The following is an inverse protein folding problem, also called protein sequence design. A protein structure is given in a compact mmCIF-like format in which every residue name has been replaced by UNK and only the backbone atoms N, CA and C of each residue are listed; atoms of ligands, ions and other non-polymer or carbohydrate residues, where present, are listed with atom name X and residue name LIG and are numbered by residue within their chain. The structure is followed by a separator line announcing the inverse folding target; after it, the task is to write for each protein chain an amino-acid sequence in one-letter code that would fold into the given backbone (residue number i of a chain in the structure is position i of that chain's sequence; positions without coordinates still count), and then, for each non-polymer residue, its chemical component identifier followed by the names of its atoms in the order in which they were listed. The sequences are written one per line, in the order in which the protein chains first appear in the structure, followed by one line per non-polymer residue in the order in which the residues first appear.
data_IF_329568680154
#
_entry.id   IF_329568680154
#
_cell.length_a   1.000
_cell.length_b   1.000
_cell.length_c   1.000
_cell.angle_alpha   90.00
_cell.angle_beta   90.00
_cell.angle_gamma   90.00
#
_symmetry.space_group_name_H-M   'P 1'
#
loop_
_entity.id
_entity.type
_entity.pdbx_description
1 polymer ?
#
# COMPACT_ATOMS: atom_id res chain seq x y z
N UNK A 1 6.58 -10.50 21.31
CA UNK A 1 6.44 -11.53 20.10
C UNK A 1 7.67 -11.84 19.85
N UNK A 2 7.45 -13.21 19.49
CA UNK A 2 8.75 -14.26 19.23
C UNK A 2 8.42 -14.87 17.64
N UNK A 3 8.90 -14.25 17.01
CA UNK A 3 9.90 -14.82 15.88
C UNK A 3 10.33 -15.72 15.70
N UNK A 4 9.95 -17.10 15.74
CA UNK A 4 10.82 -18.43 15.62
C UNK A 4 12.15 -17.98 16.15
N UNK A 5 12.73 -17.95 17.30
CA UNK A 5 14.22 -17.43 17.41
C UNK A 5 14.62 -16.94 18.43
N UNK A 6 15.24 -15.84 18.70
CA UNK A 6 16.03 -14.94 20.32
C UNK A 6 14.31 -14.21 20.29
N UNK A 7 14.24 -13.38 21.26
CA UNK A 7 13.39 -12.33 21.49
C UNK A 7 13.85 -10.80 20.72
N UNK A 8 12.92 -10.15 20.49
CA UNK A 8 13.07 -9.04 19.39
C UNK A 8 13.58 -8.07 20.44
N UNK A 9 15.03 -7.63 20.11
CA UNK A 9 15.15 -6.09 20.66
C UNK A 9 14.76 -5.06 19.96
N UNK A 10 14.50 -4.06 21.07
CA UNK A 10 14.09 -2.46 19.86
C UNK A 10 15.10 -1.90 20.54
N UNK A 11 16.06 -0.76 19.83
CA UNK A 11 16.43 0.90 20.04
C UNK A 11 16.06 1.56 19.16
N UNK A 12 15.19 2.45 20.26
CA UNK A 12 14.73 3.71 19.00
C UNK A 12 15.99 5.04 18.89
N UNK A 13 15.70 5.29 18.44
CA UNK A 13 16.51 6.56 17.63
C UNK A 13 15.55 7.71 17.66
N UNK A 14 15.98 8.93 18.06
CA UNK A 14 16.18 10.02 17.50
C UNK A 14 17.20 11.38 17.21
N UNK A 15 17.02 11.72 15.91
CA UNK A 15 18.03 12.11 15.07
C UNK A 15 19.66 11.32 14.44
N UNK A 16 19.45 10.13 14.89
CA UNK A 16 20.24 9.37 14.83
C UNK A 16 20.79 8.94 16.32
N UNK A 17 20.69 9.56 17.61
CA UNK A 17 20.81 9.35 18.71
C UNK A 17 20.11 8.35 19.82
N UNK A 18 20.22 7.40 20.31
CA UNK A 18 19.66 6.16 21.48
C UNK A 18 18.91 7.15 22.31
N UNK A 19 17.40 6.14 22.17
CA UNK A 19 16.45 7.14 22.60
C UNK A 19 15.72 5.92 23.32
N UNK A 20 14.77 5.97 24.09
CA UNK A 20 13.82 5.13 24.96
C UNK A 20 14.91 3.84 26.22
N UNK A 21 13.67 2.98 26.07
CA UNK A 21 13.65 1.39 26.31
C UNK A 21 13.91 0.64 25.25
N UNK A 22 14.14 -0.98 25.60
CA UNK A 22 13.67 -2.12 24.62
C UNK A 22 12.37 -2.35 24.79
N UNK A 23 11.20 -1.80 23.54
CA UNK A 23 10.04 -1.69 23.78
C UNK A 23 9.63 -1.47 22.45
N UNK A 24 8.48 -2.38 22.41
CA UNK A 24 7.58 -2.02 20.79
C UNK A 24 7.00 -0.89 20.73
N UNK A 25 7.32 -0.13 21.54
CA UNK A 25 6.55 1.62 21.71
C UNK A 25 7.38 2.64 22.16
N UNK A 26 7.49 3.33 21.72
CA UNK A 26 8.59 4.75 21.88
C UNK A 26 7.24 6.01 22.15
N UNK A 27 7.71 6.55 23.49
CA UNK A 27 6.12 7.93 23.43
C UNK A 27 7.96 9.09 23.59
N UNK A 28 7.80 10.14 23.52
CA UNK A 28 8.31 10.88 23.57
C UNK A 28 7.23 12.32 23.50
N UNK A 29 7.05 13.25 24.80
CA UNK A 29 6.34 14.23 24.56
C UNK A 29 6.80 15.98 23.91
N UNK A 30 8.60 15.39 24.12
CA UNK A 30 9.34 16.49 23.42
C UNK A 30 9.75 16.89 22.22
N UNK A 31 9.14 16.13 21.15
CA UNK A 31 9.40 15.63 19.70
C UNK A 31 8.94 17.21 18.93
N UNK A 32 10.27 17.80 18.05
CA UNK A 32 10.00 18.66 17.70
C UNK A 32 10.23 18.43 15.77
N UNK A 33 9.85 19.66 15.34
CA UNK A 33 9.41 19.89 14.22
C UNK A 33 11.30 19.65 13.60
N UNK A 34 11.03 18.58 12.13
CA UNK A 34 12.40 17.96 12.16
C UNK A 34 13.11 17.32 12.27
N UNK A 35 12.65 16.48 13.67
CA UNK A 35 13.48 15.70 14.46
C UNK A 35 12.87 14.85 13.52
N UNK A 36 13.68 13.45 13.30
CA UNK A 36 13.65 12.28 13.13
C UNK A 36 13.89 11.24 13.64
N UNK A 37 12.84 9.92 14.04
CA UNK A 37 12.87 9.02 14.26
C UNK A 37 13.11 7.77 13.84
N UNK A 38 13.71 6.89 14.29
CA UNK A 38 13.70 5.62 13.70
C UNK A 38 14.07 4.31 14.56
N UNK A 39 14.08 3.26 14.53
CA UNK A 39 13.97 2.16 15.42
C UNK A 39 14.76 0.83 14.86
N UNK A 40 16.09 0.66 15.44
CA UNK A 40 16.79 -0.55 15.15
C UNK A 40 15.97 -1.94 15.55
N UNK A 41 16.18 -2.86 14.71
CA UNK A 41 15.46 -4.14 15.87
C UNK A 41 16.90 -5.07 15.31
N UNK A 42 16.55 -6.23 16.07
CA UNK A 42 17.87 -7.28 16.57
C UNK A 42 17.42 -8.24 16.79
N UNK A 43 17.06 -10.02 16.68
CA UNK A 43 17.03 -10.88 16.49
C UNK A 43 18.04 -11.89 15.95
N UNK A 44 18.20 -13.12 16.16
CA UNK A 44 18.38 -13.87 15.80
C UNK A 44 17.57 -15.15 15.06
N UNK A 45 17.05 -15.94 13.78
CA UNK A 45 16.36 -16.90 13.40
C UNK A 45 16.85 -17.97 13.84
N UNK A 46 15.88 -18.77 14.11
CA UNK A 46 15.88 -19.89 14.59
C UNK A 46 16.72 -20.93 13.52
N UNK A 47 17.14 -20.68 12.41
CA UNK A 47 17.89 -21.05 11.29
C UNK A 47 19.01 -20.35 10.84
N UNK A 48 19.38 -19.38 11.71
CA UNK A 48 21.02 -18.97 11.12
C UNK A 48 21.43 -18.67 12.44
N UNK A 49 23.05 -19.00 12.61
CA UNK A 49 24.03 -18.97 13.65
C UNK A 49 24.28 -16.91 13.41
N UNK A 50 24.11 -16.20 12.93
CA UNK A 50 23.94 -14.80 13.03
C UNK A 50 22.90 -13.84 13.38
N UNK A 51 23.00 -12.84 14.12
CA UNK A 51 21.86 -11.67 14.54
C UNK A 51 21.32 -11.09 13.32
N UNK A 52 20.56 -11.00 13.14
CA UNK A 52 19.75 -9.99 11.72
C UNK A 52 19.63 -8.04 12.35
N UNK A 53 20.38 -7.23 12.21
CA UNK A 53 20.39 -5.96 12.36
C UNK A 53 19.37 -5.32 11.60
N UNK A 54 18.40 -4.68 11.27
CA UNK A 54 17.56 -3.85 10.33
C UNK A 54 16.75 -2.62 11.25
N UNK A 55 16.88 -1.90 10.21
CA UNK A 55 16.15 -0.47 11.13
C UNK A 55 15.34 -0.29 9.98
N UNK A 56 14.17 0.64 11.16
CA UNK A 56 12.95 1.15 10.33
C UNK A 56 13.20 1.79 9.12
N UNK A 57 12.01 2.38 8.37
CA UNK A 57 12.32 3.68 7.82
C UNK A 57 12.14 4.85 8.61
N UNK A 58 12.84 6.25 8.25
CA UNK A 58 12.63 7.09 8.70
C UNK A 58 11.08 7.75 9.36
N UNK A 59 10.82 8.43 10.73
CA UNK A 59 10.06 8.71 10.47
C UNK A 59 10.35 10.92 10.55
N UNK A 60 9.94 11.60 9.86
CA UNK A 60 10.28 12.64 9.78
C UNK A 60 9.27 14.24 10.60
N UNK A 61 9.28 14.83 11.27
CA UNK A 61 7.96 15.46 11.96
C UNK A 61 8.78 16.89 11.12
N UNK A 62 7.40 17.38 10.43
CA UNK A 62 7.01 18.14 9.21
C UNK A 62 5.61 19.09 10.32
N UNK A 63 5.83 19.72 10.38
CA UNK A 63 4.71 21.33 10.09
C UNK A 63 3.97 20.98 9.27
N UNK A 64 2.53 20.78 9.82
CA UNK A 64 1.55 21.13 8.89
C UNK A 64 0.83 22.31 8.55
N UNK A 65 0.86 22.73 7.05
CA UNK A 65 0.59 23.93 6.52
C UNK A 65 -0.47 24.49 7.82
N UNK A 66 -0.07 25.40 7.95
CA UNK A 66 -0.44 26.67 9.12
C UNK A 66 -1.95 27.17 8.04
N UNK A 67 -3.11 26.49 8.39
CA UNK A 67 -4.54 27.16 8.49
C UNK A 67 -4.80 28.16 10.07
N UNK A 68 -3.58 28.82 10.35
CA UNK A 68 -4.65 29.66 11.51
C UNK A 68 -4.91 29.62 12.48
N UNK A 69 -4.77 28.21 12.69
CA UNK A 69 -4.37 27.25 14.47
C UNK A 69 -2.99 27.08 14.77
N UNK A 70 -2.91 27.29 16.40
CA UNK A 70 -1.82 26.74 16.75
C UNK A 70 -1.36 24.94 15.92
N UNK A 71 -0.40 24.28 15.27
CA UNK A 71 -0.15 23.57 15.11
C UNK A 71 -0.35 22.45 16.14
N UNK A 72 -1.08 21.46 15.92
CA UNK A 72 -1.03 20.11 16.78
C UNK A 72 0.07 19.99 16.11
N UNK A 73 1.16 19.26 16.96
CA UNK A 73 1.94 17.92 16.63
C UNK A 73 1.08 16.81 17.12
N UNK A 74 0.86 15.80 15.80
CA UNK A 74 0.46 14.56 15.57
C UNK A 74 2.06 13.66 16.24
N UNK A 75 1.59 13.02 17.40
CA UNK A 75 2.47 12.14 17.73
C UNK A 75 2.15 10.65 17.12
N UNK A 76 2.89 10.61 16.34
CA UNK A 76 3.07 9.38 15.69
C UNK A 76 3.28 8.30 16.35
N UNK A 77 2.43 7.05 16.44
CA UNK A 77 2.84 5.43 17.16
C UNK A 77 3.25 5.25 15.90
N UNK A 78 4.81 4.68 16.40
CA UNK A 78 5.54 4.12 15.77
C UNK A 78 5.16 2.45 15.89
N UNK A 79 4.37 1.49 14.93
CA UNK A 79 4.27 0.66 15.28
C UNK A 79 4.96 -0.13 14.78
N UNK A 80 5.73 -0.88 15.87
CA UNK A 80 7.37 -2.58 15.73
C UNK A 80 6.41 -2.93 14.34
N UNK A 81 5.34 -3.60 13.83
CA UNK A 81 5.31 -4.13 12.92
C UNK A 81 5.42 -3.76 11.45
N UNK A 82 5.79 -2.15 11.68
CA UNK A 82 5.81 -1.20 10.60
C UNK A 82 7.45 -0.94 10.50
N UNK A 83 8.24 -1.51 11.53
CA UNK A 83 9.72 -1.33 11.36
C UNK A 83 10.21 -2.26 9.96
N UNK A 84 9.40 -3.16 9.74
CA UNK A 84 9.49 -4.62 8.69
C UNK A 84 9.06 -4.44 7.05
N UNK A 85 8.31 -2.92 6.95
CA UNK A 85 7.79 -2.94 5.91
C UNK A 85 8.18 -1.87 4.95
N UNK A 86 8.47 -2.53 3.84
CA UNK A 86 9.32 -1.83 2.65
C UNK A 86 8.01 -1.38 2.13
N UNK A 87 7.84 0.06 1.60
CA UNK A 87 7.51 0.38 1.00
C UNK A 87 8.09 1.32 -0.28
N UNK A 88 7.82 0.60 -1.87
CA UNK A 88 8.40 1.01 -3.17
C UNK A 88 7.08 1.20 -4.05
N UNK A 89 7.06 2.03 -5.19
CA UNK A 89 6.57 2.46 -6.03
C UNK A 89 6.25 1.07 -6.84
N UNK A 90 5.19 1.13 -7.13
CA UNK A 90 4.67 -0.23 -8.27
C UNK A 90 5.47 0.40 -9.61
N UNK A 91 6.37 -1.15 -9.99
CA UNK A 91 7.17 -1.23 -11.04
C UNK A 91 6.80 -1.77 -11.57
N UNK A 92 5.74 -1.44 -13.52
CA UNK A 92 4.64 -1.87 -13.86
C UNK A 92 5.93 -2.56 -15.44
N UNK A 93 4.87 -3.51 -15.50
CA UNK A 93 5.24 -4.29 -16.52
C UNK A 93 4.07 -4.88 -17.74
N UNK A 94 4.37 -5.42 -18.87
CA UNK A 94 3.26 -5.95 -19.55
C UNK A 94 2.27 -5.14 -19.93
N UNK A 95 2.49 -3.88 -20.78
CA UNK A 95 1.95 -2.75 -20.44
C UNK A 95 1.18 -3.08 -22.19
N UNK A 96 0.13 -2.66 -21.88
CA UNK A 96 -1.07 -2.91 -22.98
C UNK A 96 -2.41 -1.48 -22.82
N UNK A 97 -1.99 -1.31 -24.19
CA UNK A 97 -2.67 0.27 -24.44
C UNK A 97 -2.77 1.27 -23.31
N UNK A 98 -1.77 1.35 -22.33
CA UNK A 98 -1.66 2.34 -21.42
C UNK A 98 0.09 2.60 -21.50
N UNK A 99 0.37 3.78 -20.82
CA UNK A 99 2.18 4.45 -20.41
C UNK A 99 1.66 4.68 -19.13
N UNK A 100 3.10 4.39 -18.29
CA UNK A 100 3.69 5.03 -17.46
C UNK A 100 4.09 6.62 -17.38
N UNK A 101 3.46 7.20 -16.19
CA UNK A 101 3.09 8.61 -15.77
C UNK A 101 4.05 9.00 -14.45
N UNK A 102 4.36 10.00 -14.57
CA UNK A 102 5.11 10.40 -13.02
C UNK A 102 6.31 10.22 -12.76
N UNK A 103 6.81 9.64 -11.96
CA UNK A 103 8.03 9.40 -11.81
C UNK A 103 7.92 7.29 -11.71
N UNK A 104 6.94 6.89 -12.26
CA UNK A 104 6.76 5.77 -13.61
C UNK A 104 6.03 4.82 -12.60
N UNK A 105 5.31 4.65 -11.31
CA UNK A 105 4.15 4.22 -10.45
C UNK A 105 3.12 4.65 -11.39
N UNK A 106 2.60 5.24 -12.04
CA UNK A 106 1.16 5.67 -12.23
C UNK A 106 0.97 4.97 -13.93
N UNK A 107 0.01 5.23 -14.19
CA UNK A 107 -0.24 4.67 -15.96
C UNK A 107 -1.76 5.74 -15.70
N UNK A 108 -1.75 5.60 -17.46
CA UNK A 108 -2.73 7.04 -18.48
C UNK A 108 -2.73 5.49 -19.58
N UNK A 109 -4.10 5.25 -19.72
CA UNK A 109 -4.74 4.85 -21.34
C UNK A 109 -4.33 5.47 -22.30
N UNK A 110 -4.12 4.63 -23.60
CA UNK A 110 -3.57 5.34 -24.46
C UNK A 110 -4.32 5.53 -25.41
N UNK A 111 -5.45 4.18 -25.66
CA UNK A 111 -6.29 4.43 -26.72
C UNK A 111 -7.32 4.91 -26.41
N UNK A 112 -8.22 5.07 -28.15
CA UNK A 112 -9.48 6.20 -28.27
C UNK A 112 -10.58 5.80 -27.64
N UNK A 113 -10.75 4.34 -26.78
CA UNK A 113 -11.63 3.55 -27.43
C UNK A 113 -11.66 3.31 -25.38
N UNK A 114 -13.59 2.88 -24.78
CA UNK A 114 -13.63 3.00 -24.15
C UNK A 114 -13.89 0.81 -23.97
N UNK A 115 -12.83 0.62 -23.90
CA UNK A 115 -12.58 -1.22 -23.90
C UNK A 115 -11.82 -1.37 -22.88
N UNK A 116 -11.84 -2.69 -22.13
CA UNK A 116 -11.66 -3.92 -20.87
C UNK A 116 -10.12 -3.44 -21.61
N UNK A 117 -9.03 -2.99 -22.61
CA UNK A 117 -7.90 -3.86 -23.01
C UNK A 117 -6.72 -2.50 -22.19
N UNK A 118 -6.78 -1.79 -21.71
CA UNK A 118 -5.42 -1.19 -20.73
C UNK A 118 -5.42 -2.06 -20.05
N UNK A 119 -4.11 -2.68 -19.41
CA UNK A 119 -3.92 -2.72 -18.81
C UNK A 119 -2.24 -2.94 -18.33
N UNK A 120 -1.78 -3.51 -17.10
CA UNK A 120 -0.30 -3.57 -16.44
C UNK A 120 -0.27 -4.94 -15.54
N UNK A 121 0.54 -5.11 -15.67
CA UNK A 121 1.38 -5.90 -14.24
C UNK A 121 2.39 -5.48 -13.04
N UNK A 122 2.60 -5.71 -12.00
CA UNK A 122 3.55 -5.22 -11.16
C UNK A 122 4.70 -6.38 -11.28
N UNK A 123 6.44 -5.67 -11.28
CA UNK A 123 7.48 -6.58 -11.35
C UNK A 123 8.07 -7.08 -9.85
N UNK A 124 7.41 -6.12 -9.09
CA UNK A 124 7.90 -5.68 -7.42
C UNK A 124 5.50 -6.76 -6.89
N UNK A 125 6.05 -7.49 -6.05
CA UNK A 125 4.94 -8.20 -4.93
C UNK A 125 4.86 -7.93 -4.05
N UNK A 126 3.63 -8.46 -3.54
CA UNK A 126 3.39 -8.24 -1.92
C UNK A 126 3.38 -10.05 -2.02
N UNK A 127 5.18 -10.49 -0.98
CA UNK A 127 5.10 -12.21 -0.97
C UNK A 127 4.43 -12.44 0.49
N UNK A 128 4.13 -11.66 1.28
CA UNK A 128 3.50 -12.49 2.88
C UNK A 128 2.13 -11.38 3.23
N UNK A 129 2.45 -10.33 4.11
CA UNK A 129 1.63 -9.38 4.69
C UNK A 129 1.62 -8.09 3.77
N UNK A 130 1.26 -7.05 3.79
CA UNK A 130 1.45 -6.02 2.51
C UNK A 130 0.23 -5.88 1.81
N UNK A 131 0.23 -4.88 0.90
CA UNK A 131 -0.56 -4.00 0.63
C UNK A 131 -0.24 -3.73 -0.95
N UNK A 132 -1.27 -2.85 -1.60
CA UNK A 132 -1.06 -2.42 -3.28
C UNK A 132 -2.04 -1.01 -2.41
N UNK A 133 -1.50 0.12 -2.99
CA UNK A 133 -2.24 1.29 -2.53
C UNK A 133 -2.09 2.33 -3.74
N UNK A 134 -2.84 3.25 -3.85
CA UNK A 134 -3.33 4.23 -5.47
C UNK A 134 -4.15 5.39 -4.71
N UNK A 135 -3.69 6.66 -5.33
CA UNK A 135 -4.80 7.71 -5.73
C UNK A 135 -6.17 7.22 -6.57
N UNK A 136 -6.94 7.49 -6.04
CA UNK A 136 -8.12 8.28 -7.60
C UNK A 136 -8.03 9.42 -7.82
N UNK A 137 -7.95 10.07 -8.96
CA UNK A 137 -7.65 11.01 -9.81
C UNK A 137 -8.82 12.44 -10.40
N UNK A 138 -9.63 10.98 -10.88
CA UNK A 138 -10.69 11.11 -11.63
C UNK A 138 -12.19 10.64 -11.33
N UNK A 139 -13.34 11.18 -11.12
CA UNK A 139 -14.27 10.16 -10.98
C UNK A 139 -15.08 9.69 -12.50
N UNK A 140 -14.76 9.53 -13.24
CA UNK A 140 -15.90 9.65 -14.46
C UNK A 140 -15.39 9.27 -15.03
N UNK A 141 -13.96 7.79 -15.29
CA UNK A 141 -13.71 6.91 -16.03
C UNK A 141 -14.13 6.02 -15.49
N UNK A 142 -14.24 4.71 -15.75
CA UNK A 142 -13.83 3.22 -15.53
C UNK A 142 -12.81 2.49 -15.72
N UNK A 143 -12.41 2.01 -14.36
CA UNK A 143 -10.93 1.23 -14.38
C UNK A 143 -11.21 0.49 -13.21
N UNK A 144 -10.06 -0.55 -12.95
CA UNK A 144 -10.08 -1.25 -11.68
C UNK A 144 -8.50 -1.48 -11.76
N UNK A 145 -7.88 -1.99 -10.54
CA UNK A 145 -6.90 -2.28 -9.82
C UNK A 145 -6.88 -2.80 -8.70
N UNK A 146 -5.80 -4.59 -8.10
CA UNK A 146 -5.79 -4.94 -7.31
C UNK A 146 -5.07 -5.78 -7.11
N UNK A 147 -4.92 -6.67 -6.77
CA UNK A 147 -3.75 -7.92 -6.45
C UNK A 147 -4.52 -8.88 -7.40
N UNK A 148 -3.44 -9.72 -7.41
CA UNK A 148 -3.40 -11.19 -8.38
C UNK A 148 -2.25 -11.74 -8.22
N UNK A 149 -2.55 -12.94 -7.72
CA UNK A 149 -1.35 -13.97 -8.17
C UNK A 149 -0.63 -14.61 -9.09
N UNK A 150 -1.10 -14.55 -10.34
CA UNK A 150 -0.74 -14.47 -11.84
C UNK A 150 -1.37 -13.44 -12.74
N UNK A 151 -0.88 -12.91 -13.95
CA UNK A 151 -1.31 -12.55 -14.79
C UNK A 151 -1.52 -13.31 -16.30
N UNK A 152 -2.68 -13.50 -16.45
CA UNK A 152 -3.90 -14.27 -17.29
C UNK A 152 -3.90 -13.59 -18.84
N UNK A 153 -4.79 -12.19 -18.53
CA UNK A 153 -4.80 -11.22 -19.67
C UNK A 153 -4.70 -9.43 -18.93
N UNK A 154 -5.17 -9.36 -20.26
CA UNK A 154 -5.76 -7.69 -19.32
C UNK A 154 -6.90 -7.26 -18.86
N UNK A 155 -7.46 -8.72 -19.14
CA UNK A 155 -9.51 -8.25 -18.47
C UNK A 155 -9.41 -8.22 -16.59
N UNK A 156 -10.48 -7.36 -16.56
CA UNK A 156 -10.44 -6.89 -15.70
C UNK A 156 -10.95 -8.52 -14.59
N UNK A 157 -11.56 -9.15 -15.18
CA UNK A 157 -12.36 -10.42 -14.67
C UNK A 157 -11.08 -11.57 -14.23
N UNK A 158 -9.75 -11.37 -14.34
CA UNK A 158 -8.62 -11.99 -14.47
C UNK A 158 -7.63 -11.47 -12.84
N UNK A 159 -8.36 -10.28 -12.59
CA UNK A 159 -8.28 -9.72 -11.37
C UNK A 159 -8.59 -10.22 -9.72
N UNK A 160 -7.77 -11.22 -8.85
CA UNK A 160 -8.16 -11.57 -8.68
C UNK A 160 -8.77 -10.94 -6.99
N UNK A 161 -8.34 -9.35 -6.88
CA UNK A 161 -9.26 -8.65 -5.62
C UNK A 161 -9.15 -7.46 -6.44
N UNK A 162 -9.78 -6.78 -6.69
CA UNK A 162 -9.69 -5.76 -7.73
C UNK A 162 -10.85 -4.87 -7.11
N UNK A 163 -10.57 -3.23 -6.58
CA UNK A 163 -11.35 -2.27 -6.90
C UNK A 163 -11.77 -1.70 -8.10
N UNK A 164 -12.71 -1.67 -8.68
CA UNK A 164 -13.42 -0.53 -9.37
C UNK A 164 -14.21 0.32 -9.34
N UNK A 165 -13.10 1.41 -9.80
CA UNK A 165 -13.95 2.99 -9.75
C UNK A 165 -14.29 3.24 -10.69
N UNK A 166 -15.28 3.61 -10.61
CA UNK A 166 -16.67 3.27 -12.00
C UNK A 166 -16.90 5.10 -12.44
N UNK A 167 -17.07 5.22 -13.91
CA UNK A 167 -17.40 6.43 -14.37
C UNK A 167 -18.64 7.24 -13.63
N UNK A 168 -19.40 6.61 -13.22
CA UNK A 168 -20.67 7.76 -12.13
C UNK A 168 -20.12 8.00 -11.06
N UNK A 169 -18.75 7.68 -10.71
CA UNK A 169 -17.99 8.02 -9.10
C UNK A 169 -18.70 7.20 -7.91
N UNK A 170 -18.93 6.18 -8.38
CA UNK A 170 -19.42 5.35 -7.37
C UNK A 170 -18.04 3.77 -7.57
N UNK A 171 -17.74 3.55 -6.39
CA UNK A 171 -16.94 2.13 -6.66
C UNK A 171 -17.56 0.67 -6.14
N UNK A 172 -17.28 -0.28 -6.80
CA UNK A 172 -17.48 -1.87 -6.28
C UNK A 172 -16.11 -2.80 -5.80
N UNK A 173 -16.55 -3.81 -5.39
CA UNK A 173 -15.52 -4.99 -5.05
C UNK A 173 -15.98 -5.88 -6.15
N UNK A 174 -14.96 -6.03 -6.95
CA UNK A 174 -14.70 -7.52 -7.90
C UNK A 174 -13.53 -8.36 -6.72
N UNK A 175 -13.54 -9.66 -6.47
CA UNK A 175 -12.86 -10.42 -6.94
C UNK A 175 -13.09 -11.87 -7.90
N UNK A 176 -12.40 -11.99 -8.32
CA UNK A 176 -12.63 -13.48 -9.85
C UNK A 176 -13.11 -13.14 -10.56
N UNK A 177 -13.71 -11.55 -10.84
CA UNK A 177 -14.75 -11.41 -11.55
C UNK A 177 -15.98 -11.19 -11.28
N UNK A 178 -15.93 -11.72 -10.09
CA UNK A 178 -17.24 -11.63 -9.26
C UNK A 178 -17.78 -10.08 -7.82
N UNK A 179 -18.55 -9.57 -8.94
CA UNK A 179 -19.24 -8.40 -8.04
C UNK A 179 -19.67 -8.79 -6.67
N UNK A 180 -18.95 -8.17 -5.84
CA UNK A 180 -19.03 -8.28 -4.19
C UNK A 180 -20.00 -7.17 -3.60
N UNK A 181 -19.79 -6.16 -4.36
CA UNK A 181 -21.29 -5.48 -3.86
C UNK A 181 -20.91 -3.36 -4.17
N UNK A 182 -21.71 -2.79 -4.33
CA UNK A 182 -21.13 -1.09 -4.15
C UNK A 182 -20.71 -0.68 -2.90
N UNK A 183 -20.26 0.30 -2.81
CA UNK A 183 -19.41 0.46 -1.62
C UNK A 183 -19.77 1.92 -1.09
N UNK A 184 -20.65 2.81 -2.24
CA UNK A 184 -20.88 4.26 -2.26
C UNK A 184 -19.92 4.84 -3.26
N UNK A 185 -20.18 6.11 -3.09
CA UNK A 185 -19.32 7.27 -3.86
C UNK A 185 -17.93 7.42 -3.56
N UNK A 186 -16.90 7.83 -4.44
CA UNK A 186 -15.90 8.07 -4.23
C UNK A 186 -15.20 9.80 -5.08
N UNK A 187 -14.59 10.46 -4.37
CA UNK A 187 -13.88 11.62 -4.78
C UNK A 187 -12.25 11.55 -5.17
N UNK A 188 -11.92 12.45 -5.87
CA UNK A 188 -10.79 12.97 -6.21
C UNK A 188 -9.96 12.53 -5.43
N UNK A 189 -8.81 12.69 -5.28
CA UNK A 189 -7.83 12.60 -3.93
C UNK A 189 -8.16 11.64 -3.14
N UNK A 190 -9.35 10.65 -3.19
CA UNK A 190 -9.22 9.51 -2.54
C UNK A 190 -7.99 8.40 -2.22
N UNK A 191 -7.35 7.66 -1.21
CA UNK A 191 -6.61 6.86 -1.13
C UNK A 191 -7.37 5.63 -0.90
N UNK A 192 -6.79 4.54 -2.00
CA UNK A 192 -7.53 3.27 -1.77
C UNK A 192 -6.72 2.05 -2.11
N UNK A 193 -6.95 0.94 -0.93
CA UNK A 193 -5.91 0.11 -0.37
C UNK A 193 -6.56 -1.14 -0.61
N UNK A 194 -5.56 -2.34 -1.19
CA UNK A 194 -5.93 -3.82 -0.96
C UNK A 194 -4.66 -4.20 0.11
N UNK A 195 -5.29 -4.42 1.03
CA UNK A 195 -4.18 -4.95 2.08
C UNK A 195 -4.34 -6.47 2.45
N UNK A 196 -2.87 -7.18 2.32
CA UNK A 196 -2.78 -8.53 3.12
C UNK A 196 -2.75 -8.46 4.46
N UNK A 197 -3.43 -8.99 5.28
CA UNK A 197 -3.10 -8.76 6.95
C UNK A 197 -3.11 -10.29 7.16
N UNK A 198 -2.68 -11.11 8.05
CA UNK A 198 -2.66 -12.17 8.91
C UNK A 198 -3.25 -13.14 7.62
N UNK A 199 -3.03 -13.26 6.27
CA UNK A 199 -3.57 -14.17 5.31
C UNK A 199 -5.19 -13.92 4.81
N UNK A 200 -5.51 -12.72 5.38
CA UNK A 200 -6.74 -12.47 5.26
C UNK A 200 -6.70 -10.41 4.60
N UNK A 201 -7.55 -10.70 3.32
CA UNK A 201 -7.04 -9.33 2.65
C UNK A 201 -8.56 -8.77 2.58
N UNK A 202 -8.25 -7.45 2.86
CA UNK A 202 -8.78 -6.41 3.31
C UNK A 202 -8.65 -4.95 2.62
N UNK A 203 -9.79 -4.37 2.34
CA UNK A 203 -9.78 -3.32 1.31
C UNK A 203 -10.30 -1.65 2.47
N UNK A 204 -9.55 -0.69 1.86
CA UNK A 204 -9.36 0.09 2.71
C UNK A 204 -9.38 1.63 1.57
N UNK A 205 -10.50 2.63 2.08
CA UNK A 205 -10.48 3.88 1.81
C UNK A 205 -10.34 4.89 2.79
N UNK A 206 -9.13 6.00 2.36
CA UNK A 206 -8.54 6.85 3.45
C UNK A 206 -8.38 6.20 4.22
N UNK A 207 -7.64 5.38 4.46
CA UNK A 207 -7.75 4.43 6.16
C UNK A 207 -8.33 3.90 6.38
N UNK A 208 -9.68 3.60 6.22
CA UNK A 208 -10.76 2.85 7.07
C UNK A 208 -11.14 1.72 5.88
N UNK A 209 -11.15 0.49 6.77
CA UNK A 209 -11.94 -0.47 6.15
C UNK A 209 -13.43 -0.34 5.83
N UNK A 210 -13.05 -1.29 4.50
CA UNK A 210 -15.18 -1.36 4.60
C UNK A 210 -15.57 -2.65 4.09
N UNK A 211 -14.27 -3.30 3.41
CA UNK A 211 -14.76 -4.75 3.23
C UNK A 211 -13.68 -5.52 3.46
N UNK A 212 -13.66 -6.78 4.01
CA UNK A 212 -12.94 -7.69 4.56
C UNK A 212 -13.38 -8.95 3.51
N UNK A 213 -12.42 -9.49 2.76
CA UNK A 213 -12.62 -10.65 1.63
C UNK A 213 -12.63 -11.81 2.39
N UNK A 214 -13.57 -12.97 1.82
CA UNK A 214 -13.83 -14.49 2.46
C UNK A 214 -12.99 -15.12 1.69
N UNK A 215 -12.08 -14.93 0.66
CA UNK A 215 -11.25 -15.42 -0.06
C UNK A 215 -9.91 -15.44 0.34
N UNK A 216 -8.98 -16.58 0.59
CA UNK A 216 -7.63 -16.47 1.18
C UNK A 216 -6.43 -16.48 0.07
N UNK A 217 -5.87 -15.22 0.31
CA UNK A 217 -4.65 -15.03 -0.67
C UNK A 217 -4.01 -15.85 -1.32
N UNK A 218 -3.53 -16.23 -2.61
CA UNK A 218 -2.16 -17.04 -3.18
C UNK A 218 -1.31 -16.19 -3.10
N UNK A 219 0.19 -16.55 -2.56
CA UNK A 219 1.22 -15.50 -3.07
C UNK A 219 2.06 -16.13 -4.04
N UNK A 220 3.30 -15.46 -4.55
CA UNK A 220 2.82 -13.46 -4.75
C UNK A 220 2.32 -13.40 -5.16
N UNK A 221 1.45 -12.14 -4.74
CA UNK A 221 0.80 -11.19 -4.96
C UNK A 221 1.45 -9.90 -5.62
N UNK A 222 0.74 -10.04 -7.23
CA UNK A 222 1.63 -8.48 -7.95
C UNK A 222 -0.01 -7.53 -8.30
N UNK A 223 0.26 -6.28 -8.30
CA UNK A 223 -0.43 -4.95 -8.89
C UNK A 223 -1.08 -5.49 -9.81
N UNK A 224 -2.15 -5.72 -10.24
CA UNK A 224 -2.84 -5.82 -11.77
C UNK A 224 -4.28 -4.94 -11.87
N UNK A 225 -4.12 -4.29 -13.18
CA UNK A 225 -4.75 -3.21 -13.91
C UNK A 225 -5.28 -4.32 -15.30
N UNK A 226 -6.92 -3.06 -14.77
CA UNK A 226 -7.65 -3.21 -16.26
C UNK A 226 -7.79 -1.68 -16.31
N UNK A 227 -8.06 -0.79 -17.08
CA UNK A 227 -8.88 0.48 -17.54
C UNK A 227 -10.05 0.18 -18.65
N UNK A 228 -11.01 0.70 -18.68
CA UNK A 228 -12.25 0.70 -19.64
C UNK A 228 -11.65 1.81 -20.38
N UNK A 229 -12.29 3.10 -19.64
CA UNK A 229 -12.43 4.28 -20.13
C UNK A 229 -11.00 5.46 -20.95
N UNK A 230 -11.18 5.87 -21.87
CA UNK A 230 -10.56 6.88 -22.29
C UNK A 230 -9.78 7.93 -21.20
N UNK A 231 -8.80 8.08 -21.24
CA UNK A 231 -7.92 9.18 -19.84
C UNK A 231 -8.53 8.36 -18.81
N UNK A 232 -8.64 6.95 -18.53
CA UNK A 232 -8.61 6.49 -17.19
C UNK A 232 -6.94 6.63 -16.61
N UNK A 233 -7.22 6.92 -15.50
CA UNK A 233 -5.66 7.33 -14.66
C UNK A 233 -5.55 5.90 -13.73
N UNK A 234 -4.28 4.86 -13.66
CA UNK A 234 -3.81 4.39 -11.79
C UNK A 234 -2.78 5.70 -11.06
N UNK A 235 -2.98 6.39 -10.26
CA UNK A 235 -2.37 7.25 -10.05
C UNK A 235 -1.38 6.86 -8.91
N UNK A 236 -0.08 7.21 -8.20
CA UNK A 236 0.71 7.33 -6.97
C UNK A 236 0.82 5.82 -6.89
N UNK A 237 0.66 4.67 -7.54
CA UNK A 237 0.35 3.28 -7.08
C UNK A 237 1.95 2.65 -6.25
N UNK A 238 1.59 2.25 -4.98
CA UNK A 238 2.53 1.74 -4.05
C UNK A 238 2.33 0.89 -3.79
N UNK A 239 3.50 -0.22 -3.82
CA UNK A 239 2.97 -2.12 -2.88
C UNK A 239 4.30 -1.59 -1.73
N UNK A 240 3.77 -2.14 -0.42
CA UNK A 240 3.93 -2.54 0.55
C UNK A 240 4.73 -4.22 0.60
N UNK A 241 5.53 -4.65 1.25
CA UNK A 241 6.05 -6.06 2.09
C UNK A 241 6.37 -5.82 3.04
N UNK A 242 6.19 -6.80 3.92
CA UNK A 242 6.95 -7.33 4.77
C UNK A 242 8.48 -8.18 4.53
N UNK A 243 9.63 -7.79 5.46
CA UNK A 243 10.64 -8.64 4.45
C UNK A 243 10.56 -10.17 5.68
#
# INVERSE_FOLDING_TARGET
TVLNGTPITYQWRLNGSPVGTNSATYTNGGISIGNIVTCDLNYTPLCSASPVNTSSNAITFKALPSFGAPGLLVAGTVNPASCNRVEEEVRWTNLANVSTTGSGNSLNKTTSNNNWDGGAFSLNAVANNGYLEFTATETNTSRMIGLSNTNTDNSYSSIRYAIYLQNNGSFNIYETGINRGAFGGYAASDVFKVSVENNVVKYYRNGSVFYTSALVPGYPMYADVSINSVGGTITNALISRSE
#
